data_IF_954121924703
#
_entry.id   IF_954121924703
#
_cell.length_a   1.000
_cell.length_b   1.000
_cell.length_c   1.000
_cell.angle_alpha   90.00
_cell.angle_beta   90.00
_cell.angle_gamma   90.00
#
_symmetry.space_group_name_H-M   'P 1'
#
loop_
_entity.id
_entity.type
_entity.pdbx_description
1 polymer ?
#
# COMPACT_ATOMS: atom_id res chain seq x y z
N UNK A 1 -16.53 -2.18 82.31
CA UNK A 1 -17.48 -3.25 81.90
C UNK A 1 -17.45 -3.55 79.91
N UNK A 2 -17.16 -4.58 80.08
CA UNK A 2 -17.03 -5.43 78.36
C UNK A 2 -16.97 -4.56 77.05
N UNK A 3 -15.96 -5.25 76.13
CA UNK A 3 -15.74 -4.69 75.11
C UNK A 3 -16.11 -5.10 74.11
N UNK A 4 -16.36 -4.29 72.93
CA UNK A 4 -16.52 -4.90 71.50
C UNK A 4 -15.06 -4.71 70.62
N UNK A 5 -15.09 -5.90 70.03
CA UNK A 5 -14.18 -6.63 69.15
C UNK A 5 -15.17 -6.99 67.83
N UNK A 6 -14.37 -6.13 67.08
CA UNK A 6 -14.03 -6.58 65.11
C UNK A 6 -14.91 -6.90 64.71
N UNK A 7 -15.35 -6.36 63.59
CA UNK A 7 -15.63 -7.03 62.20
C UNK A 7 -15.77 -5.87 61.24
N UNK A 8 -15.66 -5.54 60.08
CA UNK A 8 -15.08 -6.28 58.80
C UNK A 8 -15.05 -5.16 57.81
N UNK A 9 -14.02 -5.15 56.87
CA UNK A 9 -13.61 -4.87 55.60
C UNK A 9 -12.80 -3.99 54.99
N UNK A 10 -11.00 -4.26 55.59
CA UNK A 10 -10.67 -4.97 54.39
C UNK A 10 -10.64 -3.50 53.34
N UNK A 11 -9.49 -3.75 53.62
CA UNK A 11 -8.02 -3.34 52.18
C UNK A 11 -8.78 -1.98 51.28
N UNK A 12 -8.49 -0.83 51.83
CA UNK A 12 -8.92 0.16 50.65
C UNK A 12 -8.00 0.65 50.13
N UNK A 13 -6.44 -0.15 49.50
CA UNK A 13 -5.30 0.79 49.39
C UNK A 13 -3.90 -0.29 48.22
N UNK A 14 -4.92 -1.00 47.27
CA UNK A 14 -4.66 -1.78 46.24
C UNK A 14 -4.90 -1.00 44.65
N UNK A 15 -4.48 -0.62 43.97
CA UNK A 15 -4.47 -0.67 42.54
C UNK A 15 -4.84 0.82 41.71
N UNK A 16 -4.70 2.08 42.06
CA UNK A 16 -4.38 3.09 41.60
C UNK A 16 -3.16 2.60 40.43
N UNK A 17 -3.12 1.65 39.72
CA UNK A 17 -2.36 1.89 38.53
C UNK A 17 -2.49 2.25 37.42
N UNK A 18 -1.75 3.20 37.60
CA UNK A 18 -2.34 4.23 36.38
C UNK A 18 -2.10 3.38 34.96
N UNK A 19 -3.32 3.17 34.30
CA UNK A 19 -3.38 2.89 32.70
C UNK A 19 -2.90 4.12 31.61
N UNK A 20 -1.84 5.31 31.86
CA UNK A 20 -1.44 5.65 31.20
C UNK A 20 -0.53 4.95 30.18
N UNK A 21 -0.35 3.90 29.96
CA UNK A 21 0.39 3.36 28.86
C UNK A 21 -0.57 1.96 27.74
N UNK A 22 -0.94 3.02 26.58
CA UNK A 22 -1.22 2.15 25.61
C UNK A 22 -2.11 3.74 24.67
N UNK A 23 -1.30 4.73 24.66
CA UNK A 23 -2.33 5.74 23.42
C UNK A 23 -1.46 5.64 22.63
N UNK A 24 -1.51 4.29 22.21
CA UNK A 24 -1.14 4.36 20.28
C UNK A 24 -1.40 5.51 19.60
N UNK A 25 -0.42 6.17 18.96
CA UNK A 25 -0.89 6.85 18.17
C UNK A 25 -1.87 6.55 17.31
N UNK A 26 -3.62 7.29 17.13
CA UNK A 26 -4.05 6.63 16.16
C UNK A 26 -3.50 6.51 15.11
N UNK A 27 -3.61 5.62 14.23
CA UNK A 27 -3.38 4.74 12.71
C UNK A 27 -3.25 5.74 12.10
N UNK A 28 -2.33 6.94 11.68
CA UNK A 28 -2.39 8.21 10.56
C UNK A 28 -3.38 7.91 9.73
N UNK A 29 -5.10 8.26 9.47
CA UNK A 29 -5.37 7.92 8.21
C UNK A 29 -4.52 9.22 7.29
N UNK A 30 -3.43 8.51 7.37
CA UNK A 30 -2.29 8.88 5.29
C UNK A 30 -3.26 8.30 4.45
N UNK A 31 -4.25 9.26 3.67
CA UNK A 31 -4.54 8.91 3.07
C UNK A 31 -3.65 8.45 1.47
N UNK A 32 -2.22 8.38 1.71
CA UNK A 32 -1.40 7.62 1.16
C UNK A 32 -1.28 6.49 0.92
N UNK A 33 -1.91 5.37 1.57
CA UNK A 33 -2.13 3.86 1.23
C UNK A 33 -3.64 4.08 -0.17
N UNK A 34 -4.18 4.92 -0.22
CA UNK A 34 -5.10 5.10 -1.33
C UNK A 34 -4.51 5.24 -2.60
N UNK A 35 -3.17 5.62 -3.02
CA UNK A 35 -2.31 5.60 -4.18
C UNK A 35 -2.49 4.03 -4.15
N UNK A 36 -3.28 3.65 -5.68
CA UNK A 36 -3.22 2.22 -6.02
C UNK A 36 -2.02 2.41 -6.25
N UNK A 37 -1.04 0.64 -5.51
CA UNK A 37 -0.31 0.15 -5.68
C UNK A 37 -0.32 -0.44 -7.56
N UNK A 38 0.87 0.06 -8.11
CA UNK A 38 1.30 -0.46 -9.47
C UNK A 38 2.12 -1.28 -10.05
N UNK A 39 1.90 -2.50 -10.10
CA UNK A 39 2.86 -3.58 -10.69
C UNK A 39 3.53 -3.36 -12.11
N UNK A 40 5.11 -3.61 -11.74
CA UNK A 40 5.73 -3.50 -13.38
C UNK A 40 6.04 -4.97 -13.34
N UNK A 41 6.11 -5.09 -14.28
CA UNK A 41 6.26 -5.95 -15.02
C UNK A 41 7.47 -5.96 -16.12
N UNK A 42 8.29 -7.69 -16.24
CA UNK A 42 9.51 -7.51 -17.60
C UNK A 42 8.96 -7.10 -18.68
N UNK A 43 8.42 -7.65 -18.96
CA UNK A 43 8.08 -7.27 -20.55
C UNK A 43 6.24 -6.90 -20.87
N UNK A 44 6.57 -6.77 -21.84
CA UNK A 44 5.07 -6.12 -22.57
C UNK A 44 4.01 -7.13 -22.45
N UNK A 45 4.36 -8.71 -22.43
CA UNK A 45 3.69 -9.14 -22.66
C UNK A 45 3.04 -10.11 -21.34
N UNK A 46 4.17 -10.01 -20.05
CA UNK A 46 3.56 -10.08 -18.82
C UNK A 46 2.41 -9.35 -18.74
N UNK A 47 2.43 -7.81 -18.91
CA UNK A 47 1.45 -6.69 -18.62
C UNK A 47 0.26 -6.92 -19.07
N UNK A 48 0.14 -7.49 -20.31
CA UNK A 48 -1.01 -7.69 -21.17
C UNK A 48 -1.68 -9.05 -20.51
N UNK A 49 -1.07 -9.73 -20.41
CA UNK A 49 -1.47 -11.12 -19.32
C UNK A 49 -2.30 -10.21 -18.60
N UNK A 50 -1.89 -9.80 -17.26
CA UNK A 50 -2.46 -9.31 -16.04
C UNK A 50 -3.88 -8.25 -16.69
N UNK A 51 -3.64 -7.64 -17.79
CA UNK A 51 -4.79 -6.95 -17.92
C UNK A 51 -5.86 -7.55 -18.56
N UNK A 52 -5.70 -8.92 -19.06
CA UNK A 52 -6.42 -9.62 -19.53
C UNK A 52 -6.26 -10.61 -18.26
N UNK A 53 -6.14 -10.42 -17.38
CA UNK A 53 -6.98 -11.29 -16.37
C UNK A 53 -6.38 -12.32 -15.71
N UNK A 54 -5.28 -12.64 -16.60
CA UNK A 54 -4.22 -14.27 -16.37
C UNK A 54 -3.66 -14.19 -15.28
N UNK A 55 -3.26 -15.07 -14.44
CA UNK A 55 -2.39 -15.06 -13.37
C UNK A 55 -0.97 -16.09 -14.05
N UNK A 56 0.25 -15.31 -13.21
CA UNK A 56 1.46 -15.95 -13.58
C UNK A 56 2.34 -15.00 -13.16
N UNK A 57 2.46 -14.06 -14.35
CA UNK A 57 3.24 -12.85 -14.06
C UNK A 57 3.56 -12.68 -12.95
N UNK A 58 5.04 -12.12 -12.76
CA UNK A 58 5.62 -11.65 -11.25
C UNK A 58 6.15 -10.10 -11.29
N UNK A 59 5.30 -9.54 -10.62
CA UNK A 59 6.00 -8.28 -10.41
C UNK A 59 7.15 -8.40 -10.09
N UNK A 60 8.33 -6.98 -11.32
CA UNK A 60 9.66 -7.01 -10.63
C UNK A 60 9.75 -5.95 -9.64
N UNK A 61 8.51 -5.06 -9.03
CA UNK A 61 8.36 -3.66 -8.03
C UNK A 61 7.23 -3.32 -8.54
N UNK A 62 6.90 -2.88 -6.73
CA UNK A 62 5.42 -2.54 -6.72
C UNK A 62 5.65 -0.99 -6.63
N UNK A 63 5.45 -0.08 -6.69
CA UNK A 63 5.12 1.20 -6.95
C UNK A 63 4.19 2.74 -6.79
N UNK A 64 3.90 3.38 -6.38
CA UNK A 64 2.64 4.36 -6.35
C UNK A 64 2.45 4.51 -7.85
N UNK A 65 0.94 4.76 -8.67
CA UNK A 65 1.11 5.00 -9.78
C UNK A 65 1.61 6.47 -9.90
N UNK A 66 1.87 7.53 -9.09
CA UNK A 66 2.23 8.75 -9.09
C UNK A 66 3.39 8.71 -8.93
N UNK A 67 4.16 7.53 -8.65
CA UNK A 67 5.90 7.68 -8.08
C UNK A 67 6.70 7.42 -9.87
N UNK A 68 5.28 7.02 -10.91
CA UNK A 68 6.05 6.14 -11.85
C UNK A 68 5.99 7.42 -13.06
N UNK A 69 6.95 7.10 -13.81
CA UNK A 69 7.48 8.27 -15.02
C UNK A 69 6.81 6.98 -16.21
N UNK A 70 5.72 7.67 -16.37
CA UNK A 70 4.87 7.06 -18.01
C UNK A 70 6.24 7.58 -18.97
N UNK A 71 6.74 6.34 -19.93
CA UNK A 71 7.14 6.48 -21.16
C UNK A 71 6.31 6.22 -22.72
N UNK A 72 5.43 5.61 -22.11
CA UNK A 72 4.19 5.47 -23.20
C UNK A 72 3.77 4.20 -23.55
N UNK A 73 3.40 4.06 -24.71
CA UNK A 73 3.05 2.58 -25.45
C UNK A 73 3.38 2.05 -26.77
N UNK A 74 3.10 0.66 -26.63
CA UNK A 74 4.10 0.67 -28.28
C UNK A 74 3.13 0.79 -29.17
N UNK A 75 1.49 1.03 -28.88
CA UNK A 75 0.44 1.15 -29.74
C UNK A 75 -0.26 1.85 -28.85
N UNK A 76 -1.13 2.94 -30.01
CA UNK A 76 -2.20 3.45 -29.37
C UNK A 76 -3.20 2.67 -29.11
N UNK A 77 -3.19 1.76 -29.05
CA UNK A 77 -4.34 -0.07 -28.73
C UNK A 77 -4.07 -0.79 -27.08
N UNK A 78 -2.75 -1.05 -27.55
CA UNK A 78 -1.89 -1.10 -26.25
C UNK A 78 -2.49 -1.49 -24.70
N UNK A 79 -2.74 -1.96 -24.21
CA UNK A 79 -3.50 -2.20 -22.85
C UNK A 79 -2.13 -2.22 -21.88
N UNK A 80 -1.01 -2.34 -22.33
CA UNK A 80 0.47 -2.08 -21.46
C UNK A 80 0.57 -0.83 -21.66
N UNK A 81 1.68 -0.21 -20.51
CA UNK A 81 2.46 1.02 -20.49
C UNK A 81 3.45 0.93 -20.44
N UNK A 82 4.52 1.10 -20.84
CA UNK A 82 6.08 1.33 -20.48
C UNK A 82 6.13 2.47 -19.18
N UNK A 83 6.67 2.08 -18.25
CA UNK A 83 7.22 2.82 -16.99
C UNK A 83 9.03 2.86 -16.83
N UNK A 84 8.84 3.77 -15.88
CA UNK A 84 10.20 3.85 -14.97
C UNK A 84 10.11 4.10 -13.56
N UNK A 85 10.79 3.65 -12.85
CA UNK A 85 10.18 3.84 -11.21
C UNK A 85 11.55 4.94 -11.18
N UNK A 86 11.28 5.54 -9.86
CA UNK A 86 12.38 6.54 -8.62
C UNK A 86 13.88 5.64 -9.12
N UNK A 87 14.21 4.40 -8.81
CA UNK A 87 14.87 3.79 -8.78
C UNK A 87 15.85 3.52 -10.29
N UNK A 88 15.14 4.21 -10.99
CA UNK A 88 15.13 3.10 -12.78
C UNK A 88 14.88 2.66 -13.20
N UNK A 89 14.66 1.46 -12.42
CA UNK A 89 14.21 0.33 -13.31
C UNK A 89 12.80 0.36 -14.04
N UNK A 90 12.61 -0.50 -15.19
CA UNK A 90 12.60 0.11 -16.20
C UNK A 90 11.27 -1.39 -16.82
N UNK A 91 10.04 -0.82 -16.93
CA UNK A 91 9.12 -2.29 -17.06
C UNK A 91 7.74 -1.74 -18.17
N UNK A 92 7.07 -2.65 -17.52
CA UNK A 92 5.59 -2.53 -18.36
C UNK A 92 4.76 -2.69 -17.14
N UNK A 93 3.17 -2.15 -16.85
CA UNK A 93 2.36 -2.00 -16.11
C UNK A 93 1.03 -2.30 -16.87
N UNK A 94 -0.28 -2.54 -16.84
CA UNK A 94 -1.48 -2.59 -17.00
C UNK A 94 -1.85 -0.91 -17.27
N UNK A 95 -2.56 -0.14 -18.08
CA UNK A 95 -2.68 0.66 -18.47
C UNK A 95 -3.95 1.63 -17.40
N UNK A 96 -4.88 -0.05 -16.71
CA UNK A 96 -5.87 0.77 -15.79
C UNK A 96 -5.44 1.07 -14.34
N UNK A 97 -3.94 0.65 -14.32
CA UNK A 97 -3.11 0.83 -12.84
C UNK A 97 -2.61 2.43 -13.09
N UNK A 98 -2.36 3.11 -14.01
CA UNK A 98 -1.66 4.76 -13.97
C UNK A 98 -3.40 5.34 -14.82
N UNK A 99 -3.14 6.93 -14.35
CA UNK A 99 -3.77 7.70 -14.82
C UNK A 99 -4.06 8.29 -15.81
N UNK A 100 -2.93 7.97 -16.17
CA UNK A 100 -2.37 8.78 -18.06
C UNK A 100 -1.45 7.65 -18.40
N UNK A 101 -1.88 6.92 -19.63
CA UNK A 101 -1.04 5.65 -20.34
C UNK A 101 -0.10 6.34 -21.32
N UNK A 102 0.09 7.60 -21.68
CA UNK A 102 1.32 8.30 -22.24
C UNK A 102 1.01 8.72 -23.51
N UNK A 103 2.56 8.94 -24.07
CA UNK A 103 2.26 8.74 -25.85
C UNK A 103 2.20 7.87 -26.63
N UNK A 104 1.83 7.61 -27.93
CA UNK A 104 1.56 6.29 -28.39
C UNK A 104 2.38 6.85 -30.10
N UNK A 105 2.79 5.92 -30.99
CA UNK A 105 4.02 4.72 -30.31
C UNK A 105 5.01 5.66 -29.41
N UNK A 106 5.57 4.68 -28.75
CA UNK A 106 6.96 4.75 -28.29
C UNK A 106 7.87 5.20 -29.18
N UNK A 107 8.55 6.65 -29.13
CA UNK A 107 9.42 6.96 -30.07
C UNK A 107 10.18 5.85 -30.19
N UNK A 108 11.27 5.43 -31.66
CA UNK A 108 11.90 4.60 -31.86
C UNK A 108 13.40 4.92 -31.23
#
# INVERSE_FOLDING_TARGET
>A
MQPLRITAATLAALATLGLTACQLPAPSDDPSWTTQAVSIYRTEAEALDVAAGRFGPVPLALERGADLVVLGRSSCTSSAVKVRNAQGVTGWTPASGLADAGPCPLPA
#
